data_IF_160239176866
#
_entry.id   IF_160239176866
#
_cell.length_a   1.000
_cell.length_b   1.000
_cell.length_c   1.000
_cell.angle_alpha   90.00
_cell.angle_beta   90.00
_cell.angle_gamma   90.00
#
_symmetry.space_group_name_H-M   'P 1'
#
loop_
_entity.id
_entity.type
_entity.pdbx_description
1 polymer ?
#
# COMPACT_ATOMS: atom_id res chain seq x y z
N UNK A 1 16.26 15.00 -15.80
CA UNK A 1 15.12 14.90 -16.30
C UNK A 1 15.48 13.54 -17.03
N UNK A 2 16.18 13.05 -17.82
CA UNK A 2 16.68 12.16 -18.51
C UNK A 2 17.10 10.82 -17.55
N UNK A 3 17.76 11.07 -16.32
CA UNK A 3 18.10 9.76 -15.30
C UNK A 3 17.08 9.54 -14.42
N UNK A 4 15.98 10.07 -14.16
CA UNK A 4 14.84 10.12 -13.40
C UNK A 4 13.85 8.98 -14.63
N UNK A 5 13.93 9.57 -15.60
CA UNK A 5 13.35 8.84 -16.69
C UNK A 5 13.28 7.67 -16.64
N UNK A 6 14.79 7.41 -17.06
CA UNK A 6 15.54 5.79 -16.76
C UNK A 6 15.24 4.91 -15.71
N UNK A 7 15.61 5.66 -14.96
CA UNK A 7 15.31 4.83 -13.38
C UNK A 7 14.02 4.53 -13.62
N UNK A 8 12.97 5.32 -13.51
CA UNK A 8 11.43 4.93 -13.60
C UNK A 8 11.55 3.72 -14.47
N UNK A 9 11.98 3.61 -15.91
CA UNK A 9 11.91 2.78 -16.98
C UNK A 9 12.56 1.46 -16.23
N UNK A 10 13.48 1.65 -15.56
CA UNK A 10 13.78 0.10 -14.84
C UNK A 10 13.67 -0.24 -13.90
N UNK A 11 12.16 0.50 -13.24
CA UNK A 11 11.79 0.24 -12.00
C UNK A 11 12.52 0.68 -10.62
N UNK A 12 13.77 1.37 -10.82
CA UNK A 12 14.34 1.71 -9.25
C UNK A 12 13.94 3.41 -9.13
N UNK A 13 14.13 3.81 -7.40
CA UNK A 13 14.51 4.97 -7.23
C UNK A 13 15.62 5.15 -7.51
N UNK A 14 16.22 7.09 -7.52
CA UNK A 14 17.17 7.29 -7.48
C UNK A 14 17.55 6.86 -6.30
N UNK A 15 19.25 6.92 -6.30
CA UNK A 15 20.19 6.31 -5.53
C UNK A 15 19.79 7.07 -3.95
N UNK A 16 19.51 6.93 -2.91
CA UNK A 16 19.58 8.43 -2.09
C UNK A 16 18.35 8.53 -1.44
N UNK A 17 16.93 8.45 -2.47
CA UNK A 17 15.69 8.92 -1.83
C UNK A 17 15.36 8.72 -1.36
N UNK A 18 14.89 9.86 -0.05
CA UNK A 18 14.83 10.26 0.93
C UNK A 18 12.99 9.93 1.08
N UNK A 19 11.96 9.48 2.20
CA UNK A 19 11.13 9.18 2.41
C UNK A 19 10.85 10.77 2.83
N UNK A 20 9.57 11.30 2.40
CA UNK A 20 9.32 12.65 2.19
C UNK A 20 8.18 12.89 3.77
N UNK A 21 9.46 14.22 4.11
CA UNK A 21 8.84 14.27 5.82
C UNK A 21 6.97 14.47 5.85
N UNK A 22 6.07 14.92 5.02
CA UNK A 22 4.65 14.99 4.56
C UNK A 22 4.55 13.70 5.05
N UNK A 23 4.60 12.52 4.54
CA UNK A 23 4.65 11.08 5.11
C UNK A 23 3.31 10.75 6.03
N UNK A 24 3.73 11.71 7.19
CA UNK A 24 3.13 11.62 8.46
C UNK A 24 1.62 12.50 8.21
N UNK A 25 1.60 13.09 7.87
CA UNK A 25 0.42 13.67 7.91
C UNK A 25 -0.56 13.24 6.89
N UNK A 26 -0.09 12.47 5.45
CA UNK A 26 -1.11 11.90 4.74
C UNK A 26 -1.65 10.73 4.76
N UNK A 27 -0.51 10.20 5.76
CA UNK A 27 -0.86 8.79 6.24
C UNK A 27 -2.12 8.99 7.18
N UNK A 28 -1.53 10.04 8.17
CA UNK A 28 -2.50 10.26 9.20
C UNK A 28 -4.47 11.05 8.28
N UNK A 29 -4.26 11.82 7.59
CA UNK A 29 -5.64 11.86 6.98
C UNK A 29 -6.30 11.11 5.83
N UNK A 30 -5.26 9.80 5.60
CA UNK A 30 -5.72 8.88 4.77
C UNK A 30 -6.61 8.12 5.38
N UNK A 31 -5.84 7.53 6.61
CA UNK A 31 -6.83 6.46 7.52
C UNK A 31 -7.87 6.92 8.49
N UNK A 32 -8.54 8.35 8.34
CA UNK A 32 -9.35 9.23 8.46
C UNK A 32 -9.94 9.21 7.56
N UNK A 33 -9.86 9.19 6.17
CA UNK A 33 -10.58 8.93 5.27
C UNK A 33 -11.26 7.92 4.82
N UNK A 34 -10.15 6.54 5.01
CA UNK A 34 -10.64 5.19 4.86
C UNK A 34 -10.48 4.48 6.15
N UNK A 35 -10.83 4.26 7.26
CA UNK A 35 -10.58 3.74 8.30
C UNK A 35 -10.95 2.71 8.46
N UNK A 36 -10.86 1.60 7.68
CA UNK A 36 -11.59 0.16 7.51
C UNK A 36 -10.12 -0.28 6.17
N UNK A 37 -9.72 -1.25 7.10
CA UNK A 37 -9.03 -2.32 6.04
C UNK A 37 -9.88 -2.93 5.02
N UNK A 38 -9.39 -2.43 3.56
CA UNK A 38 -10.04 -3.08 2.08
C UNK A 38 -11.04 -4.40 2.04
N UNK A 39 -9.74 -5.16 2.81
CA UNK A 39 -10.07 -6.13 2.84
C UNK A 39 -11.50 -6.79 3.50
N UNK A 40 -10.92 -6.82 4.92
CA UNK A 40 -11.80 -7.85 5.84
C UNK A 40 -12.61 -6.53 6.74
N UNK A 41 -12.87 -5.53 5.96
CA UNK A 41 -13.30 -4.03 7.09
C UNK A 41 -13.14 -4.02 8.76
N UNK A 42 -12.06 -4.77 8.52
CA UNK A 42 -11.18 -3.98 10.43
C UNK A 42 -11.51 -2.96 10.59
N UNK A 43 -11.04 -2.40 11.67
CA UNK A 43 -10.79 -0.82 12.47
C UNK A 43 -9.76 -0.86 13.02
N UNK A 44 -9.20 -1.87 13.16
CA UNK A 44 -7.68 -2.19 14.10
C UNK A 44 -6.64 -2.52 13.56
N UNK A 45 -5.36 -2.15 14.42
CA UNK A 45 -4.19 -2.34 13.83
C UNK A 45 -4.21 -1.43 11.85
N UNK A 46 -4.91 -0.80 11.48
CA UNK A 46 -4.29 -0.53 10.14
C UNK A 46 -3.47 0.06 9.68
N UNK A 47 -2.73 0.21 8.62
CA UNK A 47 -1.50 0.46 8.08
C UNK A 47 -2.14 0.76 6.58
N UNK A 48 -1.55 2.29 6.31
CA UNK A 48 -1.30 2.53 4.71
C UNK A 48 -0.22 1.75 3.93
N UNK A 49 -0.79 0.60 3.23
CA UNK A 49 -0.04 0.09 1.88
C UNK A 49 0.40 1.43 0.72
N UNK A 50 1.32 1.18 -0.10
CA UNK A 50 1.52 1.51 -0.93
C UNK A 50 1.40 0.08 -2.15
N UNK A 51 0.33 0.93 -3.19
CA UNK A 51 0.18 -0.26 -4.26
C UNK A 51 1.92 -0.32 -5.01
N UNK A 52 2.23 0.78 -5.42
CA UNK A 52 3.32 0.79 -6.59
C UNK A 52 4.46 1.71 -5.03
N UNK A 53 5.19 0.37 -4.43
CA UNK A 53 6.20 0.63 -3.82
C UNK A 53 7.19 2.24 -4.13
N UNK A 54 7.24 2.48 -2.87
CA UNK A 54 8.41 3.56 -2.85
C UNK A 54 9.63 3.44 -3.61
N UNK A 55 10.45 2.67 -3.39
CA UNK A 55 11.55 2.39 -3.99
C UNK A 55 11.51 2.19 -5.69
N UNK A 56 10.27 2.14 -6.12
CA UNK A 56 9.96 1.55 -7.60
C UNK A 56 9.45 3.46 -8.17
N UNK A 57 9.09 3.70 -7.26
CA UNK A 57 7.93 5.13 -7.69
C UNK A 57 7.81 6.01 -6.67
N UNK A 58 9.27 6.63 -5.62
CA UNK A 58 9.17 7.44 -4.88
C UNK A 58 7.71 8.61 -4.98
N UNK A 59 7.88 9.11 -6.13
CA UNK A 59 6.87 10.41 -6.62
C UNK A 59 5.50 10.02 -6.19
N UNK A 60 5.03 9.28 -6.07
CA UNK A 60 4.00 8.50 -5.72
C UNK A 60 3.72 8.13 -4.29
N UNK A 61 4.45 8.10 -3.50
CA UNK A 61 4.69 8.18 -1.98
C UNK A 61 3.54 8.99 -1.51
N UNK A 62 3.13 10.05 -1.69
CA UNK A 62 2.23 10.93 -1.35
C UNK A 62 0.78 10.93 -1.50
N UNK A 63 0.44 10.44 -3.26
CA UNK A 63 -0.43 10.13 -3.98
C UNK A 63 -1.43 9.17 -3.12
N UNK A 64 -2.52 9.85 -3.18
CA UNK A 64 -3.84 9.09 -2.50
C UNK A 64 -4.08 7.80 -2.94
N UNK A 65 -4.14 8.03 -4.52
CA UNK A 65 -3.96 7.09 -5.36
C UNK A 65 -3.40 5.60 -5.64
N UNK A 66 -2.47 5.88 -4.95
CA UNK A 66 -1.23 4.88 -4.87
C UNK A 66 -1.23 4.45 -3.33
N UNK A 67 -2.55 4.92 -2.71
CA UNK A 67 -2.79 4.15 -0.88
C UNK A 67 -3.73 2.88 -0.88
N UNK A 68 -3.56 2.27 -0.39
CA UNK A 68 -4.94 1.38 0.25
C UNK A 68 -4.30 1.16 2.00
N UNK A 69 -5.76 1.13 2.48
CA UNK A 69 -5.88 0.94 3.84
C UNK A 69 -5.88 -0.52 4.39
N UNK A 70 -4.81 -1.15 4.95
CA UNK A 70 -5.13 -2.88 5.47
C UNK A 70 -4.62 -2.98 6.52
N UNK A 71 -5.49 -4.19 6.95
CA UNK A 71 -4.63 -4.40 8.07
C UNK A 71 -3.80 -5.59 8.56
N UNK A 72 -3.11 -5.21 10.22
CA UNK A 72 -2.24 -6.55 10.37
C UNK A 72 -3.01 -7.31 11.52
N UNK A 73 -3.99 -7.00 12.14
CA UNK A 73 -4.83 -7.69 13.07
C UNK A 73 -5.06 -9.18 13.10
N UNK A 74 -4.53 -9.69 12.15
CA UNK A 74 -4.77 -11.15 11.49
C UNK A 74 -6.54 -11.42 12.21
N UNK A 75 -7.31 -10.70 11.49
CA UNK A 75 -9.05 -11.01 11.66
C UNK A 75 -8.84 -12.15 10.41
N UNK A 76 -9.72 -13.27 11.16
CA UNK A 76 -9.60 -14.58 10.41
C UNK A 76 -8.37 -15.32 10.05
N UNK A 77 -7.66 -15.23 11.14
CA UNK A 77 -6.47 -16.20 10.76
C UNK A 77 -4.99 -15.19 10.07
N UNK A 78 -5.36 -13.96 9.20
CA UNK A 78 -5.13 -13.82 8.12
C UNK A 78 -4.15 -12.11 8.05
N UNK A 79 -3.12 -12.11 8.16
CA UNK A 79 -2.87 -11.12 8.01
C UNK A 79 -2.98 -10.11 6.21
N UNK A 80 -4.00 -9.00 6.70
CA UNK A 80 -4.19 -8.75 5.26
C UNK A 80 -2.85 -7.71 4.58
N UNK A 81 -2.68 -6.80 5.30
CA UNK A 81 -1.19 -6.36 4.52
C UNK A 81 -0.10 -7.24 3.60
N UNK A 82 -0.01 -8.15 4.50
CA UNK A 82 1.08 -9.34 4.43
C UNK A 82 0.84 -10.12 3.70
N UNK A 83 -0.45 -10.76 3.37
CA UNK A 83 -1.48 -11.21 2.66
C UNK A 83 -1.05 -10.87 0.97
N UNK A 84 -2.17 -9.85 1.00
CA UNK A 84 -3.30 -9.30 0.14
C UNK A 84 -1.84 -7.96 -0.52
N UNK A 85 -1.16 -7.34 0.41
CA UNK A 85 -0.46 -6.45 -0.03
C UNK A 85 0.74 -7.07 -0.72
N UNK A 86 1.42 -7.79 -0.29
CA UNK A 86 2.92 -8.27 -0.20
C UNK A 86 2.79 -9.77 -0.62
N UNK A 87 1.70 -10.72 -0.98
CA UNK A 87 1.58 -11.76 -1.66
C UNK A 87 2.66 -12.73 -0.74
N UNK A 88 2.04 -12.66 0.50
CA UNK A 88 2.78 -13.36 1.62
C UNK A 88 3.93 -12.89 2.04
N UNK A 89 5.06 -12.25 1.46
CA UNK A 89 6.36 -11.85 1.61
C UNK A 89 6.66 -10.70 1.02
N UNK A 90 6.74 -9.99 2.18
CA UNK A 90 7.22 -8.20 2.77
C UNK A 90 8.78 -7.84 0.72
N UNK A 91 8.89 -8.61 0.46
CA UNK A 91 9.74 -8.65 -0.51
C UNK A 91 8.87 -8.59 -1.89
N UNK A 92 7.65 -9.18 -2.14
CA UNK A 92 6.95 -8.72 -3.08
C UNK A 92 5.74 -7.72 -2.66
N UNK A 93 5.24 -7.31 -4.21
CA UNK A 93 4.83 -6.17 -4.22
C UNK A 93 3.20 -6.80 -5.08
N UNK A 94 2.29 -6.13 -4.08
CA UNK A 94 1.35 -6.09 -5.28
C UNK A 94 0.74 -5.82 -6.05
N UNK A 95 1.04 -5.60 -7.16
CA UNK A 95 0.85 -3.92 -8.49
C UNK A 95 -1.05 -4.40 -8.51
N UNK A 96 -1.37 -5.71 -7.97
CA UNK A 96 -3.55 -5.76 -8.58
C UNK A 96 -4.35 -5.78 -6.99
N UNK A 97 -3.04 -5.01 -5.75
CA UNK A 97 -3.50 -4.95 -4.65
C UNK A 97 -5.32 -4.65 -3.72
N UNK A 98 -5.35 -3.57 -4.84
CA UNK A 98 -6.56 -2.71 -5.15
C UNK A 98 -7.60 -3.63 -5.64
N UNK A 99 -7.39 -4.38 -6.44
CA UNK A 99 -8.38 -5.86 -6.91
C UNK A 99 -8.72 -6.82 -6.34
N UNK A 100 -7.89 -7.14 -5.86
CA UNK A 100 -7.61 -8.22 -4.86
C UNK A 100 -8.46 -7.95 -3.56
N UNK A 101 -8.36 -6.65 -3.10
CA UNK A 101 -8.89 -6.34 -1.75
C UNK A 101 -10.38 -6.24 -2.06
N UNK A 102 -10.80 -6.05 -3.14
CA UNK A 102 -12.12 -5.68 -3.23
C UNK A 102 -12.90 -7.14 -3.69
N UNK A 103 -12.15 -8.17 -4.36
CA UNK A 103 -12.00 -9.49 -4.82
C UNK A 103 -12.79 -10.00 -3.56
N UNK A 104 -11.15 -10.36 -2.57
CA UNK A 104 -11.78 -10.95 -1.43
C UNK A 104 -12.28 -10.36 -0.21
N UNK A 105 -13.00 -9.01 -0.19
CA UNK A 105 -14.27 -8.09 0.60
C UNK A 105 -15.42 -8.56 0.38
N UNK A 106 -15.55 -9.00 -0.97
CA UNK A 106 -17.14 -9.82 -1.56
C UNK A 106 -16.97 -11.02 -1.20
N UNK A 107 -15.68 -11.58 -1.59
CA UNK A 107 -15.76 -13.22 -0.91
C UNK A 107 -16.16 -13.15 0.53
N UNK A 108 -15.71 -12.43 1.53
CA UNK A 108 -15.39 -12.45 2.60
C UNK A 108 -17.09 -11.77 3.58
N UNK A 109 -17.58 -11.05 2.52
CA UNK A 109 -18.90 -10.16 3.42
C UNK A 109 -20.14 -11.13 3.19
N UNK A 110 -20.02 -11.95 1.98
CA UNK A 110 -21.13 -13.14 1.83
C UNK A 110 -20.82 -14.63 2.87
#
# INVERSE_FOLDING_TARGET
MLKILKDRIQGKAPKGAKRSSKWRKVRKQFLKDNPKCAVCSSVTSLEVHHCIPFHLAPDLELENDNLITLCENKKYGVNCHLLIGHLGNYKRANMQVKIDAITWNMKIKH
#
